data_IF_421131039339
#
_entry.id   IF_421131039339
#
_cell.length_a   1.000
_cell.length_b   1.000
_cell.length_c   1.000
_cell.angle_alpha   90.00
_cell.angle_beta   90.00
_cell.angle_gamma   90.00
#
_symmetry.space_group_name_H-M   'P 1'
#
loop_
_entity.id
_entity.type
_entity.pdbx_description
1 polymer ?
#
# COMPACT_ATOMS: atom_id res chain seq x y z
N UNK A 1 -44.63 -3.58 0.62
CA UNK A 1 -45.40 -3.99 -0.64
C UNK A 1 -44.62 -5.60 -0.67
N UNK A 2 -45.31 -6.74 0.31
CA UNK A 2 -43.93 -8.17 -0.35
C UNK A 2 -45.36 -9.14 -0.25
N UNK A 3 -46.80 -8.90 -0.45
CA UNK A 3 -48.05 -9.89 0.12
C UNK A 3 -48.86 -10.26 -1.06
N UNK A 4 -48.31 -9.10 -2.52
CA UNK A 4 -49.42 -8.96 -3.50
C UNK A 4 -48.65 -10.11 -4.82
N UNK A 5 -47.37 -10.39 -4.51
CA UNK A 5 -46.44 -11.22 -5.87
C UNK A 5 -47.06 -12.09 -5.78
N UNK A 6 -47.04 -12.70 -4.72
CA UNK A 6 -47.35 -14.32 -4.55
C UNK A 6 -48.84 -14.99 -5.40
N UNK A 7 -49.61 -13.91 -5.65
CA UNK A 7 -50.54 -15.11 -6.38
C UNK A 7 -50.67 -14.85 -8.00
N UNK A 8 -49.81 -14.65 -8.72
CA UNK A 8 -49.65 -15.16 -10.07
C UNK A 8 -48.90 -15.90 -9.95
N UNK A 9 -48.19 -16.59 -9.33
CA UNK A 9 -47.19 -18.11 -9.19
C UNK A 9 -48.21 -19.44 -9.60
N UNK A 10 -49.57 -19.38 -9.12
CA UNK A 10 -50.42 -20.69 -9.67
C UNK A 10 -50.37 -21.20 -10.68
N UNK A 11 -50.47 -21.06 -12.38
CA UNK A 11 -50.10 -21.81 -13.26
C UNK A 11 -48.28 -22.46 -13.76
N UNK A 12 -47.37 -21.86 -12.57
CA UNK A 12 -46.04 -22.53 -12.72
C UNK A 12 -46.00 -23.86 -12.08
N UNK A 13 -47.21 -23.73 -10.87
CA UNK A 13 -47.00 -25.40 -9.77
C UNK A 13 -47.62 -26.32 -10.31
N UNK A 14 -48.25 -26.27 -11.54
CA UNK A 14 -48.90 -27.79 -12.67
C UNK A 14 -47.69 -27.96 -13.08
N UNK A 15 -46.83 -27.16 -14.00
CA UNK A 15 -46.04 -27.65 -14.85
C UNK A 15 -44.46 -28.47 -13.96
N UNK A 16 -44.54 -28.35 -12.74
CA UNK A 16 -43.39 -29.16 -11.54
C UNK A 16 -43.81 -30.17 -11.84
N UNK A 17 -45.31 -30.65 -11.61
CA UNK A 17 -45.43 -32.15 -11.60
C UNK A 17 -44.87 -33.09 -12.74
N UNK A 18 -44.84 -32.83 -13.84
CA UNK A 18 -44.54 -33.51 -14.68
C UNK A 18 -43.22 -33.81 -15.14
N UNK A 19 -41.92 -33.18 -14.17
CA UNK A 19 -40.40 -33.43 -14.58
C UNK A 19 -39.80 -34.96 -14.40
N UNK A 20 -39.97 -35.72 -14.85
CA UNK A 20 -38.65 -36.90 -14.75
C UNK A 20 -38.06 -36.87 -13.67
N UNK A 21 -37.58 -38.02 -12.88
CA UNK A 21 -37.00 -38.44 -11.71
C UNK A 21 -35.19 -37.91 -11.86
N UNK A 22 -34.88 -37.30 -12.86
CA UNK A 22 -33.80 -37.21 -13.02
C UNK A 22 -33.53 -35.65 -12.75
N UNK A 23 -34.21 -34.64 -13.22
CA UNK A 23 -34.48 -33.36 -13.19
C UNK A 23 -34.58 -32.95 -12.17
N UNK A 24 -35.49 -33.52 -11.05
CA UNK A 24 -35.53 -33.08 -10.08
C UNK A 24 -33.97 -33.49 -9.23
N UNK A 25 -33.22 -34.40 -9.47
CA UNK A 25 -31.94 -34.68 -8.54
C UNK A 25 -31.33 -33.60 -9.11
N UNK A 26 -30.63 -33.40 -10.02
CA UNK A 26 -29.72 -32.26 -11.07
C UNK A 26 -30.27 -30.77 -9.88
N UNK A 27 -31.32 -30.59 -9.65
CA UNK A 27 -32.03 -29.19 -9.24
C UNK A 27 -31.62 -29.48 -7.70
N UNK A 28 -31.96 -30.75 -6.79
CA UNK A 28 -31.31 -31.16 -5.62
C UNK A 28 -30.39 -30.81 -5.50
N UNK A 29 -29.33 -31.49 -6.16
CA UNK A 29 -27.77 -31.35 -6.27
C UNK A 29 -27.03 -30.39 -6.27
N UNK A 30 -27.45 -29.27 -7.05
CA UNK A 30 -27.48 -27.67 -7.26
C UNK A 30 -27.99 -27.15 -5.62
N UNK A 31 -29.08 -27.07 -5.61
CA UNK A 31 -29.41 -26.43 -4.54
C UNK A 31 -28.23 -26.96 -3.02
N UNK A 32 -28.07 -28.50 -3.04
CA UNK A 32 -27.25 -28.36 -2.11
C UNK A 32 -25.76 -28.40 -1.92
N UNK A 33 -25.31 -28.22 -3.17
CA UNK A 33 -24.32 -27.53 -3.84
C UNK A 33 -24.11 -25.61 -3.48
N UNK A 34 -25.21 -25.12 -3.26
CA UNK A 34 -25.18 -23.76 -2.83
C UNK A 34 -25.52 -23.61 -1.63
N UNK A 35 -26.04 -24.79 -1.15
CA UNK A 35 -26.02 -24.43 0.60
C UNK A 35 -24.83 -24.91 1.31
N UNK A 36 -24.48 -25.99 0.96
CA UNK A 36 -22.84 -26.52 1.10
C UNK A 36 -21.82 -24.81 0.80
N UNK A 37 -21.98 -24.05 -0.39
CA UNK A 37 -21.28 -22.99 -0.49
C UNK A 37 -20.97 -22.20 0.06
N UNK A 38 -22.47 -21.41 0.48
CA UNK A 38 -23.39 -20.71 1.32
C UNK A 38 -22.27 -20.99 3.36
N UNK A 39 -22.41 -22.17 3.21
CA UNK A 39 -22.01 -22.76 4.65
C UNK A 39 -20.40 -22.14 4.86
N UNK A 40 -19.98 -23.15 3.55
CA UNK A 40 -18.07 -22.97 3.54
C UNK A 40 -17.82 -20.81 3.34
N UNK A 41 -18.50 -20.21 2.86
CA UNK A 41 -18.70 -18.84 2.53
C UNK A 41 -18.92 -18.51 4.20
N UNK A 42 -19.70 -18.69 5.08
CA UNK A 42 -20.02 -18.51 6.37
C UNK A 42 -18.88 -18.95 7.53
N UNK A 43 -18.18 -20.40 6.88
CA UNK A 43 -17.01 -20.39 7.98
C UNK A 43 -15.95 -19.85 7.95
N UNK A 44 -15.51 -19.71 6.30
CA UNK A 44 -14.34 -18.73 6.33
C UNK A 44 -14.11 -17.53 6.34
N UNK A 45 -15.21 -16.96 5.89
CA UNK A 45 -15.34 -15.32 6.34
C UNK A 45 -15.57 -14.61 7.81
N UNK A 46 -14.56 -15.58 8.50
CA UNK A 46 -14.78 -14.90 10.04
C UNK A 46 -13.72 -14.00 10.73
N UNK A 47 -12.93 -13.30 9.35
CA UNK A 47 -11.75 -12.18 9.38
C UNK A 47 -12.58 -11.14 8.87
N UNK A 48 -13.58 -10.05 9.90
CA UNK A 48 -14.05 -8.92 9.85
C UNK A 48 -12.64 -7.82 9.45
N UNK A 49 -11.97 -7.80 8.79
CA UNK A 49 -11.30 -7.21 8.02
C UNK A 49 -11.63 -5.83 7.23
N UNK A 50 -11.55 -4.61 8.53
CA UNK A 50 -12.15 -3.57 7.88
C UNK A 50 -10.81 -3.31 6.79
N UNK A 51 -11.07 -2.09 5.76
CA UNK A 51 -10.31 -2.01 5.01
C UNK A 51 -10.23 -0.21 5.58
N UNK A 52 -8.87 0.21 5.04
CA UNK A 52 -8.74 1.31 5.52
C UNK A 52 -7.06 1.74 4.30
N UNK A 53 -7.67 3.10 3.91
CA UNK A 53 -6.44 3.49 2.75
C UNK A 53 -4.95 4.36 3.79
N UNK A 54 -4.17 4.24 2.88
CA UNK A 54 -2.86 4.68 3.97
C UNK A 54 -3.15 5.99 4.05
N UNK A 55 -3.75 7.37 3.00
CA UNK A 55 -4.60 8.42 3.94
C UNK A 55 -4.84 8.62 5.26
N UNK A 56 -5.81 7.54 5.37
CA UNK A 56 -7.06 7.62 6.16
C UNK A 56 -6.03 7.05 7.45
N UNK A 57 -5.39 5.85 7.39
CA UNK A 57 -4.30 5.52 8.92
C UNK A 57 -3.38 6.71 9.24
N UNK A 58 -2.89 7.64 8.65
CA UNK A 58 -2.34 8.57 8.66
C UNK A 58 -2.77 9.77 9.66
N UNK A 59 -4.31 10.15 8.96
CA UNK A 59 -5.06 10.97 9.18
C UNK A 59 -5.22 10.51 10.98
N UNK A 60 -5.57 9.52 10.71
CA UNK A 60 -6.59 9.07 12.43
C UNK A 60 -5.45 8.74 13.26
N UNK A 61 -4.05 8.45 12.92
CA UNK A 61 -3.25 8.72 13.77
C UNK A 61 -2.73 9.87 14.34
N UNK A 62 -2.77 10.98 13.49
CA UNK A 62 -2.49 12.48 13.92
C UNK A 62 -4.18 12.88 15.10
N UNK A 63 -5.06 12.80 14.22
CA UNK A 63 -6.29 13.23 15.10
C UNK A 63 -6.19 12.36 16.53
N UNK A 64 -5.86 10.91 16.84
CA UNK A 64 -5.77 9.94 17.63
C UNK A 64 -4.77 10.66 18.90
N UNK A 65 -3.57 11.44 18.32
CA UNK A 65 -2.42 11.62 19.01
C UNK A 65 -2.65 13.25 19.03
N UNK A 66 -3.56 14.20 18.25
CA UNK A 66 -3.84 15.12 18.57
C UNK A 66 -4.33 15.19 19.94
N UNK A 67 -6.01 14.74 19.61
CA UNK A 67 -6.75 14.50 21.22
C UNK A 67 -6.31 14.01 22.00
N UNK A 68 -5.36 13.03 22.15
CA UNK A 68 -4.90 12.56 23.43
C UNK A 68 -3.72 13.52 23.98
N UNK A 69 -3.20 14.19 23.44
CA UNK A 69 -2.15 15.21 23.93
C UNK A 69 -1.94 16.34 23.55
N UNK A 70 -2.52 17.99 24.14
CA UNK A 70 -2.74 18.85 23.78
C UNK A 70 -1.42 19.56 23.51
N UNK A 71 -0.09 19.35 23.65
CA UNK A 71 1.02 19.07 23.21
C UNK A 71 1.75 18.76 21.71
N UNK A 72 0.63 17.95 21.09
CA UNK A 72 0.75 17.60 19.94
C UNK A 72 0.59 18.57 19.17
N UNK A 73 1.28 19.49 17.61
CA UNK A 73 0.13 20.05 16.64
C UNK A 73 1.05 19.63 15.17
N UNK A 74 0.38 19.89 14.65
CA UNK A 74 0.61 20.00 13.24
C UNK A 74 1.01 21.21 12.60
N UNK A 75 2.38 21.47 11.84
CA UNK A 75 2.67 22.96 10.96
C UNK A 75 3.18 22.37 10.03
N UNK A 76 2.99 23.39 9.01
CA UNK A 76 3.81 22.81 7.19
C UNK A 76 3.51 23.85 5.95
N UNK A 77 3.27 23.89 5.31
CA UNK A 77 2.86 24.71 4.28
C UNK A 77 1.43 23.79 3.55
N UNK A 78 0.26 24.50 3.53
CA UNK A 78 -1.23 24.37 3.57
C UNK A 78 -1.57 23.07 4.09
N UNK A 79 -1.07 22.78 5.53
CA UNK A 79 -1.63 21.67 5.90
C UNK A 79 -2.66 22.22 6.87
N UNK A 80 -3.64 23.36 6.44
CA UNK A 80 -4.86 24.07 7.51
C UNK A 80 -5.87 24.20 6.21
N UNK A 81 -6.04 25.65 5.94
CA UNK A 81 -6.54 25.70 5.21
C UNK A 81 -7.22 24.87 4.10
N UNK A 82 -6.17 24.47 3.52
CA UNK A 82 -6.29 23.06 2.25
C UNK A 82 -6.55 22.27 2.92
N UNK A 83 -6.44 21.70 3.64
CA UNK A 83 -6.63 20.52 4.39
C UNK A 83 -4.96 18.92 4.40
N UNK A 84 -3.96 20.12 3.51
CA UNK A 84 -2.96 19.17 3.08
C UNK A 84 -2.63 20.27 2.00
N UNK A 85 -1.52 19.85 1.27
CA UNK A 85 -1.25 20.31 0.09
C UNK A 85 -1.94 20.02 -1.16
N UNK A 86 -2.86 20.06 -2.23
CA UNK A 86 -3.47 20.05 -3.48
C UNK A 86 -4.90 19.56 -3.70
N UNK A 87 -5.54 20.38 -2.57
CA UNK A 87 -6.91 20.48 -3.38
C UNK A 87 -7.15 21.69 -4.12
N UNK A 88 -7.43 21.40 -5.53
CA UNK A 88 -7.75 22.47 -7.12
C UNK A 88 -9.27 20.96 -6.93
N UNK A 89 -9.99 21.81 -6.74
CA UNK A 89 -11.83 21.88 -7.14
C UNK A 89 -11.51 22.72 -8.89
N UNK A 90 -11.06 22.16 -10.10
CA UNK A 90 -11.84 22.47 -11.06
C UNK A 90 -11.94 21.62 -12.09
N UNK A 91 -13.31 21.48 -12.09
CA UNK A 91 -13.65 20.93 -13.29
C UNK A 91 -13.49 20.73 -14.30
N UNK A 92 -12.91 19.42 -15.12
CA UNK A 92 -12.16 18.94 -16.22
C UNK A 92 -10.45 19.38 -16.01
N UNK A 93 -9.46 19.20 -15.23
CA UNK A 93 -8.45 18.87 -15.74
C UNK A 93 -8.05 17.50 -14.53
N UNK A 94 -7.87 16.54 -14.69
CA UNK A 94 -7.23 15.95 -13.69
C UNK A 94 -5.68 15.91 -13.81
N UNK A 95 -4.86 16.50 -12.64
CA UNK A 95 -4.22 16.38 -12.40
C UNK A 95 -3.85 16.82 -11.14
N UNK A 96 -4.75 15.86 -10.36
CA UNK A 96 -4.79 15.62 -9.10
C UNK A 96 -3.77 14.98 -8.28
N UNK A 97 -2.80 16.00 -7.37
CA UNK A 97 -2.19 15.39 -6.06
C UNK A 97 -2.69 15.60 -5.22
N UNK A 98 -2.84 14.65 -4.23
CA UNK A 98 -3.34 14.38 -3.55
C UNK A 98 -3.08 14.08 -2.14
N UNK A 99 -2.25 15.27 -1.15
CA UNK A 99 -1.58 14.91 -0.17
C UNK A 99 -2.62 15.39 1.39
N UNK A 100 -4.07 15.24 0.80
CA UNK A 100 -5.32 14.85 2.38
C UNK A 100 -5.10 14.86 3.29
N UNK A 101 -3.57 14.71 3.83
CA UNK A 101 -3.47 14.07 4.81
C UNK A 101 -4.04 14.55 6.57
N UNK A 102 -4.01 16.03 6.64
CA UNK A 102 -4.65 16.85 7.59
C UNK A 102 -6.18 17.00 7.58
N UNK A 103 -6.86 16.22 6.80
CA UNK A 103 -8.21 16.72 6.56
C UNK A 103 -9.53 16.49 7.92
N UNK A 104 -9.97 17.96 7.82
CA UNK A 104 -11.13 17.74 9.17
C UNK A 104 -9.73 18.18 10.65
N UNK A 105 -8.85 18.20 10.32
CA UNK A 105 -8.48 18.26 11.39
C UNK A 105 -8.46 19.54 12.35
N UNK A 106 -8.08 21.02 11.22
CA UNK A 106 -8.25 22.05 11.62
C UNK A 106 -9.80 22.88 12.32
N UNK A 107 -10.70 21.96 11.78
CA UNK A 107 -11.99 22.39 11.83
C UNK A 107 -11.99 21.61 13.19
N UNK A 108 -11.67 20.62 13.92
CA UNK A 108 -11.62 20.15 15.08
C UNK A 108 -10.52 20.70 15.94
N UNK A 109 -9.32 20.85 15.75
CA UNK A 109 -8.29 21.62 16.60
C UNK A 109 -8.30 22.76 16.73
N UNK A 110 -8.60 23.93 15.88
CA UNK A 110 -8.60 25.06 15.38
C UNK A 110 -7.44 25.37 15.27
N UNK A 111 -7.39 26.33 14.92
CA UNK A 111 -5.77 27.17 13.84
C UNK A 111 -4.56 27.50 14.95
N UNK A 112 -4.59 26.86 16.26
CA UNK A 112 -3.48 26.78 17.36
C UNK A 112 -3.06 25.68 16.98
N UNK A 113 -3.51 24.37 16.86
CA UNK A 113 -3.26 23.20 16.63
C UNK A 113 -3.07 22.73 14.82
N UNK A 114 -3.38 23.54 14.12
CA UNK A 114 -3.05 22.80 12.70
C UNK A 114 -2.63 24.80 11.89
N UNK A 115 -1.10 24.56 11.97
CA UNK A 115 -0.86 26.00 11.61
C UNK A 115 -0.26 25.77 9.91
N UNK A 116 -1.05 26.72 9.39
CA UNK A 116 0.10 26.81 7.95
C UNK A 116 0.95 28.25 8.25
N UNK A 117 1.83 27.76 7.41
CA UNK A 117 3.10 28.22 7.53
C UNK A 117 3.77 28.83 6.02
N UNK A 118 4.30 30.02 5.73
CA UNK A 118 4.66 30.65 4.85
C UNK A 118 6.11 29.59 4.10
N UNK A 119 5.94 29.60 2.98
CA UNK A 119 6.76 28.53 1.75
C UNK A 119 8.75 28.98 2.61
N UNK A 120 9.07 28.48 3.62
CA UNK A 120 10.02 28.47 4.11
C UNK A 120 10.75 27.51 5.41
N UNK A 121 11.02 26.16 4.61
CA UNK A 121 10.91 24.94 4.90
C UNK A 121 12.12 25.16 6.11
N UNK A 122 13.01 25.96 6.10
CA UNK A 122 14.67 26.18 7.26
C UNK A 122 13.56 26.67 8.33
N UNK A 123 12.87 27.73 7.84
CA UNK A 123 12.14 28.81 9.16
C UNK A 123 11.29 28.37 9.73
N UNK A 124 10.06 27.26 9.28
CA UNK A 124 9.27 26.72 10.34
C UNK A 124 9.86 25.45 10.62
N UNK A 125 10.52 24.64 9.99
CA UNK A 125 11.49 23.41 10.92
C UNK A 125 12.16 24.33 11.84
N UNK A 126 12.78 25.66 11.84
CA UNK A 126 13.88 26.14 12.95
C UNK A 126 12.53 26.54 14.39
N UNK A 127 11.46 26.91 13.61
CA UNK A 127 10.20 27.12 14.79
C UNK A 127 9.74 25.80 15.57
N UNK A 128 9.64 24.59 14.80
CA UNK A 128 9.43 23.40 15.56
C UNK A 128 10.10 22.83 16.40
N UNK A 129 11.72 23.08 15.65
CA UNK A 129 12.67 22.39 16.83
C UNK A 129 12.84 23.18 17.96
N UNK A 130 12.56 24.51 18.31
CA UNK A 130 12.20 25.53 19.16
C UNK A 130 11.41 25.03 20.12
N UNK A 131 9.93 24.77 19.23
CA UNK A 131 8.77 24.37 20.09
C UNK A 131 8.97 23.15 21.00
N UNK A 132 9.76 22.50 20.26
CA UNK A 132 10.37 20.97 20.66
C UNK A 132 11.39 21.73 22.26
N UNK A 133 12.22 22.51 22.09
CA UNK A 133 12.58 22.54 23.63
C UNK A 133 12.07 23.43 24.05
N UNK A 134 10.69 23.68 24.09
CA UNK A 134 10.12 24.20 25.07
C UNK A 134 9.29 22.95 26.01
N UNK A 135 9.27 21.93 24.91
CA UNK A 135 8.18 21.00 25.65
C UNK A 135 7.16 20.71 25.03
N UNK A 136 7.19 21.38 23.70
CA UNK A 136 5.61 21.14 22.89
C UNK A 136 5.83 19.78 22.15
N UNK A 137 5.04 19.02 21.20
CA UNK A 137 5.94 18.01 20.26
C UNK A 137 5.30 18.48 19.13
N UNK A 138 5.64 19.15 18.14
CA UNK A 138 5.36 19.39 16.35
C UNK A 138 5.44 18.34 15.62
N UNK A 139 4.45 18.53 15.21
CA UNK A 139 4.71 17.08 13.73
C UNK A 139 4.64 18.55 12.79
N UNK A 140 6.11 18.47 11.84
CA UNK A 140 6.45 19.42 10.70
C UNK A 140 6.42 18.79 9.42
N UNK A 141 5.56 18.81 9.00
CA UNK A 141 5.45 18.14 7.61
C UNK A 141 5.97 19.28 6.30
N UNK A 142 6.84 18.35 5.56
CA UNK A 142 7.25 19.11 4.54
C UNK A 142 6.59 18.62 3.27
N UNK A 143 5.73 19.14 2.59
CA UNK A 143 5.04 18.93 1.37
C UNK A 143 5.63 18.04 0.40
N UNK A 144 7.22 17.76 0.23
CA UNK A 144 7.97 16.47 -0.26
C UNK A 144 9.31 16.84 0.66
N UNK A 145 9.62 15.35 0.67
CA UNK A 145 10.83 15.29 1.59
C UNK A 145 12.30 15.90 0.82
N UNK A 146 12.10 16.28 -0.50
CA UNK A 146 12.76 16.93 -1.84
C UNK A 146 12.83 18.21 -1.26
N UNK A 147 11.79 19.07 -0.38
CA UNK A 147 12.16 20.12 0.02
C UNK A 147 12.62 20.26 1.40
N UNK A 148 12.77 19.00 2.22
CA UNK A 148 13.22 19.22 3.61
C UNK A 148 15.29 19.45 2.97
N UNK A 149 15.86 19.42 2.02
CA UNK A 149 17.24 19.64 1.96
C UNK A 149 17.31 21.13 2.16
N UNK A 150 16.68 22.21 2.03
CA UNK A 150 16.39 23.54 2.55
C UNK A 150 16.19 23.66 4.33
N UNK A 151 15.80 22.33 4.92
CA UNK A 151 15.76 22.26 6.28
C UNK A 151 16.43 21.51 7.27
N UNK A 152 17.55 20.96 6.29
CA UNK A 152 18.30 19.71 6.70
C UNK A 152 19.14 20.28 7.73
N UNK A 153 19.78 21.05 8.27
CA UNK A 153 20.71 21.65 9.45
C UNK A 153 19.81 21.71 10.33
N UNK A 154 18.33 21.61 10.66
CA UNK A 154 17.70 22.45 11.76
C UNK A 154 17.33 20.51 12.31
N UNK A 155 17.34 19.56 10.92
CA UNK A 155 16.87 18.13 11.41
C UNK A 155 18.11 17.94 11.67
N UNK A 156 19.07 17.88 11.36
CA UNK A 156 20.58 17.20 11.85
C UNK A 156 20.88 18.08 12.99
N UNK A 157 21.78 19.51 13.14
CA UNK A 157 22.60 19.92 13.36
C UNK A 157 21.61 20.72 15.11
N UNK A 158 20.28 20.69 15.00
CA UNK A 158 19.43 21.58 16.00
C UNK A 158 18.88 20.23 16.63
N UNK A 159 18.17 19.23 16.03
CA UNK A 159 17.23 18.26 16.17
C UNK A 159 18.12 16.99 16.81
N UNK A 160 18.64 16.33 16.16
CA UNK A 160 19.40 14.71 16.31
C UNK A 160 19.96 14.63 17.40
N UNK A 161 21.19 16.13 17.02
CA UNK A 161 22.39 16.01 17.84
C UNK A 161 21.74 16.92 19.28
N UNK A 162 21.25 17.33 19.88
CA UNK A 162 20.51 18.43 20.80
C UNK A 162 20.52 17.51 22.04
N UNK A 163 19.99 16.35 22.13
CA UNK A 163 19.90 15.10 23.15
C UNK A 163 21.14 15.48 23.36
N UNK A 164 22.15 14.68 22.67
CA UNK A 164 23.94 14.08 22.97
C UNK A 164 24.72 15.39 23.29
N UNK A 165 24.31 16.55 22.51
CA UNK A 165 25.14 17.71 23.12
C UNK A 165 25.17 18.44 24.62
N UNK A 166 23.67 18.58 24.72
CA UNK A 166 23.02 18.46 26.24
C UNK A 166 23.34 17.64 27.40
N UNK A 167 24.19 16.23 26.98
CA UNK A 167 24.21 15.23 27.78
C UNK A 167 22.74 14.85 28.85
N UNK A 168 21.93 14.58 27.70
CA UNK A 168 20.35 14.26 28.66
C UNK A 168 19.63 15.20 28.87
N UNK A 169 19.77 16.58 28.71
CA UNK A 169 19.34 17.99 29.41
C UNK A 169 18.16 18.43 29.02
N UNK A 170 18.05 18.17 27.39
CA UNK A 170 17.18 18.57 26.10
C UNK A 170 17.30 17.76 25.18
N UNK A 171 15.24 16.59 25.50
CA UNK A 171 14.80 15.82 24.27
C UNK A 171 14.71 17.00 23.31
N UNK A 172 14.01 15.86 22.07
CA UNK A 172 13.60 16.61 20.98
C UNK A 172 12.72 16.32 20.47
N UNK A 173 11.21 15.98 20.76
CA UNK A 173 10.39 15.26 20.75
C UNK A 173 9.57 15.94 19.71
N UNK A 174 10.13 15.66 18.34
CA UNK A 174 9.39 16.43 16.66
C UNK A 174 9.52 15.29 16.04
N UNK A 175 8.65 15.17 14.99
CA UNK A 175 8.07 14.42 13.58
C UNK A 175 8.13 15.27 12.36
N UNK A 176 8.92 15.02 11.68
CA UNK A 176 9.38 15.51 10.85
C UNK A 176 8.43 14.42 9.57
N UNK A 177 7.65 14.77 8.76
CA UNK A 177 6.72 14.16 8.20
C UNK A 177 6.65 14.23 6.62
N UNK A 178 5.82 13.73 5.51
CA UNK A 178 5.73 14.02 4.37
C UNK A 178 6.21 12.82 3.44
N UNK A 179 6.08 12.97 1.91
CA UNK A 179 6.34 11.68 0.81
C UNK A 179 7.37 12.39 0.90
N UNK A 180 8.32 11.21 0.01
CA UNK A 180 9.61 10.41 0.06
C UNK A 180 9.21 9.76 -1.09
N UNK A 181 10.41 9.94 -2.00
CA UNK A 181 10.92 8.84 -3.38
C UNK A 181 10.28 9.44 -4.61
N UNK A 182 10.21 8.61 -5.27
CA UNK A 182 9.58 8.72 -6.56
C UNK A 182 7.93 8.82 -6.80
N UNK A 183 7.21 9.54 -7.95
CA UNK A 183 6.07 9.90 -8.22
C UNK A 183 5.66 9.42 -9.47
N UNK A 184 4.80 9.23 -9.98
CA UNK A 184 4.48 9.70 -11.67
C UNK A 184 4.36 11.23 -12.00
N UNK A 185 5.43 11.04 -12.74
CA UNK A 185 6.00 12.48 -13.88
C UNK A 185 6.08 13.59 -13.22
N UNK A 186 6.87 13.42 -11.98
CA UNK A 186 7.02 14.66 -11.03
C UNK A 186 8.71 15.03 -11.63
N UNK A 187 8.93 14.38 -12.38
CA UNK A 187 10.73 14.50 -12.48
C UNK A 187 11.45 14.48 -11.45
N UNK A 188 13.14 15.56 -12.42
CA UNK A 188 14.24 15.26 -11.20
C UNK A 188 13.88 15.80 -9.44
N UNK A 189 12.91 16.71 -9.51
CA UNK A 189 13.41 17.82 -8.23
C UNK A 189 11.99 17.25 -7.02
N UNK A 190 11.32 16.25 -7.55
CA UNK A 190 10.63 15.99 -6.94
C UNK A 190 10.18 14.72 -6.86
N UNK A 191 11.58 13.48 -7.17
CA UNK A 191 10.99 12.10 -6.99
C UNK A 191 12.73 11.71 -6.21
N UNK A 192 13.55 12.25 -5.09
CA UNK A 192 14.46 11.82 -4.03
C UNK A 192 13.62 10.48 -3.32
N UNK A 193 14.65 9.94 -3.32
CA UNK A 193 14.50 8.89 -1.80
C UNK A 193 15.59 9.46 -0.77
N UNK A 194 15.63 10.21 0.56
CA UNK A 194 16.48 11.02 1.36
C UNK A 194 16.52 9.11 2.62
N UNK A 195 16.28 8.40 2.20
CA UNK A 195 16.01 7.33 2.97
C UNK A 195 17.70 7.00 3.82
N UNK A 196 18.82 6.95 2.99
CA UNK A 196 20.02 7.16 3.49
C UNK A 196 20.61 7.99 3.97
N UNK A 197 19.99 9.14 3.67
CA UNK A 197 20.75 10.48 4.04
C UNK A 197 20.71 10.67 5.31
N UNK A 198 19.06 10.72 5.81
CA UNK A 198 18.97 10.35 7.14
C UNK A 198 19.20 9.40 8.04
N UNK A 199 19.21 8.64 7.33
CA UNK A 199 19.70 6.78 8.12
C UNK A 199 21.12 7.17 8.86
N UNK A 200 21.70 7.89 7.98
CA UNK A 200 23.50 8.25 8.36
C UNK A 200 23.45 9.31 9.32
N UNK A 201 22.58 10.04 9.95
CA UNK A 201 22.82 10.96 10.96
C UNK A 201 22.50 10.24 12.20
N UNK A 202 23.16 10.32 13.55
CA UNK A 202 23.36 9.72 14.89
C UNK A 202 22.11 10.43 15.33
N UNK A 203 21.45 10.56 16.67
CA UNK A 203 20.50 10.65 16.71
C UNK A 203 19.19 11.01 16.27
N UNK A 204 18.93 10.96 14.91
CA UNK A 204 17.61 10.54 14.24
C UNK A 204 17.29 9.38 14.88
N UNK A 205 15.80 8.95 14.20
CA UNK A 205 15.07 7.78 14.15
C UNK A 205 14.84 8.00 12.72
N UNK A 206 14.89 7.34 11.77
CA UNK A 206 14.53 6.90 10.24
C UNK A 206 13.43 6.23 10.17
N UNK A 207 11.92 6.42 9.66
CA UNK A 207 10.95 5.56 8.97
C UNK A 207 10.24 5.49 8.51
N UNK A 208 9.78 4.57 7.51
CA UNK A 208 9.27 3.93 5.83
C UNK A 208 8.47 3.23 5.80
N UNK A 209 6.92 3.37 6.49
CA UNK A 209 6.40 2.63 5.84
C UNK A 209 5.13 2.27 4.84
N UNK A 210 4.84 0.99 4.84
CA UNK A 210 4.19 0.35 3.45
C UNK A 210 3.15 0.09 3.58
N UNK A 211 2.29 -0.51 4.26
CA UNK A 211 0.77 -0.58 4.42
C UNK A 211 0.16 0.51 5.53
N UNK A 212 -1.38 0.62 5.31
CA UNK A 212 -1.65 1.01 6.70
C UNK A 212 -1.59 0.61 8.13
N UNK A 213 -1.44 -0.47 8.23
CA UNK A 213 -0.87 -1.26 9.95
C UNK A 213 0.11 -0.36 10.19
N UNK A 214 1.30 -0.14 8.82
CA UNK A 214 2.41 0.48 9.29
C UNK A 214 2.81 1.94 9.52
N UNK A 215 1.78 2.94 8.57
CA UNK A 215 1.49 3.97 8.38
C UNK A 215 0.99 4.56 9.61
N UNK A 216 -0.08 3.70 10.41
CA UNK A 216 -1.10 4.38 11.59
C UNK A 216 0.26 3.66 12.86
N UNK A 217 0.45 3.01 13.11
CA UNK A 217 1.29 2.26 14.50
C UNK A 217 2.64 3.02 14.32
N UNK A 218 3.48 2.81 13.37
CA UNK A 218 4.53 3.80 13.04
C UNK A 218 4.24 5.62 13.39
N UNK A 219 3.52 6.31 13.03
CA UNK A 219 3.11 7.21 12.98
C UNK A 219 2.78 7.79 14.74
N UNK A 220 1.91 7.25 15.31
CA UNK A 220 2.01 7.02 16.78
C UNK A 220 3.05 6.62 17.75
N UNK A 221 3.90 5.80 16.85
CA UNK A 221 5.02 5.68 17.77
C UNK A 221 5.79 6.79 17.83
N UNK A 222 6.28 7.39 16.76
CA UNK A 222 7.13 8.72 16.08
C UNK A 222 6.60 9.84 17.05
N UNK A 223 5.14 10.09 17.25
CA UNK A 223 4.80 11.11 18.43
C UNK A 223 5.20 11.12 19.47
N UNK A 224 5.16 9.81 19.45
CA UNK A 224 5.07 9.59 20.93
C UNK A 224 6.44 9.55 21.30
N UNK A 225 7.28 9.38 20.47
CA UNK A 225 9.23 9.27 20.68
C UNK A 225 9.56 10.50 21.37
N UNK A 226 10.41 10.69 22.30
CA UNK A 226 11.17 11.44 23.26
C UNK A 226 12.35 12.34 22.03
N UNK A 227 12.19 12.09 20.94
CA UNK A 227 13.79 11.88 20.47
C UNK A 227 13.22 12.00 18.53
N UNK A 228 14.20 13.29 18.28
CA UNK A 228 13.31 13.73 16.69
C UNK A 228 13.39 12.43 15.62
N UNK A 229 12.35 12.31 14.82
CA UNK A 229 11.90 11.12 14.31
C UNK A 229 11.42 11.90 12.85
N UNK A 230 12.05 11.11 11.49
CA UNK A 230 12.02 11.22 10.09
C UNK A 230 11.44 10.12 9.83
N UNK A 231 9.89 10.40 9.27
CA UNK A 231 9.06 9.92 8.88
C UNK A 231 8.33 9.73 7.28
N UNK A 232 9.26 8.78 6.64
CA UNK A 232 9.41 8.68 4.74
C UNK A 232 7.98 8.22 4.33
N UNK A 233 7.22 9.17 4.15
CA UNK A 233 5.86 8.23 3.56
C UNK A 233 5.81 8.41 2.31
N UNK A 234 5.27 7.50 1.51
CA UNK A 234 5.47 7.33 0.20
C UNK A 234 3.73 7.77 -1.07
N UNK A 235 3.69 9.11 -1.76
CA UNK A 235 2.94 9.73 -2.44
C UNK A 235 1.83 8.58 -3.01
N UNK A 236 2.53 7.14 -4.08
CA UNK A 236 2.08 6.74 -4.63
C UNK A 236 1.40 5.57 -3.89
N UNK A 237 1.43 5.30 -2.49
CA UNK A 237 0.81 4.55 -1.34
C UNK A 237 -0.61 5.15 -0.78
N UNK A 238 -0.85 6.51 -0.86
CA UNK A 238 -1.51 7.05 -0.18
C UNK A 238 -2.54 6.66 -0.54
N UNK A 239 -3.65 6.77 -1.57
CA UNK A 239 -4.65 6.02 -2.17
C UNK A 239 -4.84 4.43 -2.34
N UNK A 240 -4.09 3.62 -1.65
CA UNK A 240 -4.13 2.16 -1.48
C UNK A 240 -4.65 2.00 -0.65
N UNK A 241 -5.46 0.62 -0.49
CA UNK A 241 -6.20 0.20 0.72
C UNK A 241 -5.58 -0.52 0.90
N UNK A 242 -5.63 -1.42 2.61
CA UNK A 242 -4.91 -2.28 3.18
C UNK A 242 -6.29 -3.00 4.03
N UNK A 243 -6.66 -4.25 4.51
CA UNK A 243 -6.77 -4.87 5.14
C UNK A 243 -6.22 -4.25 6.60
N UNK A 244 -7.41 -3.92 7.66
CA UNK A 244 -6.85 -3.69 8.78
C UNK A 244 -7.68 -4.59 9.95
N UNK A 245 -7.17 -5.17 10.99
CA UNK A 245 -7.38 -5.63 12.08
C UNK A 245 -7.87 -4.76 12.94
N UNK A 246 -9.05 -5.29 13.90
CA UNK A 246 -9.99 -4.83 14.88
C UNK A 246 -8.27 -3.81 16.12
N UNK A 247 -7.32 -4.85 16.37
CA UNK A 247 -6.11 -4.47 17.01
C UNK A 247 -5.30 -3.29 16.35
N UNK A 248 -5.23 -3.05 15.18
CA UNK A 248 -4.68 -1.70 14.59
C UNK A 248 -5.47 -0.61 14.56
N UNK A 249 -7.11 -1.27 14.73
CA UNK A 249 -8.11 -0.06 14.92
C UNK A 249 -7.97 0.34 16.31
N UNK A 250 -7.37 0.31 17.45
CA UNK A 250 -7.42 0.76 18.41
C UNK A 250 -6.28 2.03 19.11
N UNK A 251 -6.95 2.71 19.48
CA UNK A 251 -6.45 3.84 19.35
C UNK A 251 -5.47 3.69 20.35
N UNK A 252 -4.76 2.73 21.07
CA UNK A 252 -3.87 2.47 21.42
C UNK A 252 -2.43 1.89 21.01
N UNK A 253 -3.10 1.29 19.47
CA UNK A 253 -2.50 0.11 18.57
C UNK A 253 -0.45 1.31 18.02
N UNK A 254 0.47 0.54 18.39
CA UNK A 254 1.52 1.77 17.94
C UNK A 254 2.67 -0.30 17.70
N UNK A 255 3.35 0.45 17.00
CA UNK A 255 4.66 -0.32 16.50
C UNK A 255 5.69 -0.10 17.12
N UNK A 256 6.61 -0.87 17.11
CA UNK A 256 8.01 -1.18 17.55
C UNK A 256 8.61 -0.43 16.87
N UNK A 257 9.59 0.73 17.01
CA UNK A 257 10.66 1.20 16.18
C UNK A 257 11.89 0.71 16.20
N UNK A 258 12.82 0.17 15.34
CA UNK A 258 13.66 -0.93 14.32
C UNK A 258 13.29 -2.10 14.67
N UNK A 259 12.09 -2.54 14.19
CA UNK A 259 11.42 -3.64 14.13
C UNK A 259 11.00 -3.89 12.71
N UNK A 260 11.65 -4.80 12.44
CA UNK A 260 11.47 -5.75 10.79
C UNK A 260 10.52 -5.95 10.91
N UNK A 261 9.35 -6.44 9.52
CA UNK A 261 7.94 -7.32 9.97
C UNK A 261 8.49 -8.35 8.33
N UNK A 262 8.57 -9.80 8.75
CA UNK A 262 8.68 -10.70 8.04
C UNK A 262 7.45 -10.59 7.24
N UNK A 263 6.70 -10.42 6.07
CA UNK A 263 5.47 -10.38 5.32
C UNK A 263 5.38 -11.41 4.87
N UNK A 264 6.27 -12.25 3.99
CA UNK A 264 6.17 -13.85 3.61
C UNK A 264 6.93 -14.52 4.38
N UNK A 265 7.30 -15.40 4.44
CA UNK A 265 8.17 -16.96 5.04
C UNK A 265 8.74 -17.23 3.40
N UNK A 266 9.82 -17.31 3.64
CA UNK A 266 10.86 -18.22 2.77
C UNK A 266 11.35 -19.11 2.98
N UNK A 267 12.47 -19.32 2.48
CA UNK A 267 13.24 -21.29 2.38
C UNK A 267 14.29 -20.49 1.68
N UNK A 268 14.17 -19.99 0.15
CA UNK A 268 15.44 -19.93 -0.38
C UNK A 268 15.95 -18.76 -1.01
N UNK A 269 15.74 -17.93 -0.59
CA UNK A 269 16.56 -16.03 -0.88
C UNK A 269 15.20 -15.26 0.22
N UNK A 270 16.12 -14.17 0.77
CA UNK A 270 15.80 -13.22 1.49
C UNK A 270 15.76 -12.25 0.78
N UNK A 271 14.85 -11.23 0.43
CA UNK A 271 14.21 -10.35 -0.13
C UNK A 271 13.85 -9.06 1.19
N UNK A 272 14.77 -7.92 1.29
CA UNK A 272 14.42 -6.65 1.93
C UNK A 272 13.78 -5.54 1.14
N UNK A 273 12.73 -5.23 1.36
CA UNK A 273 12.51 -3.81 1.02
C UNK A 273 11.81 -2.63 2.34
N UNK A 274 11.74 -1.79 1.52
CA UNK A 274 10.64 -0.62 2.13
C UNK A 274 10.06 0.37 1.48
N UNK A 275 8.74 0.87 1.95
CA UNK A 275 8.23 1.92 1.28
C UNK A 275 7.25 1.01 0.20
N UNK A 276 7.13 1.55 -0.93
CA UNK A 276 6.21 0.95 -1.74
C UNK A 276 7.39 -0.36 -2.67
N UNK A 277 8.54 -0.44 -2.41
CA UNK A 277 9.09 -1.41 -3.07
C UNK A 277 8.64 -2.93 -1.92
N UNK A 278 8.41 -2.78 -1.30
CA UNK A 278 7.77 -3.90 -0.02
C UNK A 278 6.59 -4.63 -1.58
N UNK A 279 5.98 -3.97 -1.87
CA UNK A 279 4.68 -4.39 -2.45
C UNK A 279 5.17 -4.27 -4.31
N UNK A 280 6.33 -4.42 -4.43
CA UNK A 280 6.79 -4.78 -5.67
C UNK A 280 7.63 -6.44 -4.95
N UNK A 281 7.46 -6.98 -4.53
CA UNK A 281 8.64 -7.60 -3.67
C UNK A 281 7.21 -8.38 -3.27
N UNK A 282 6.28 -8.89 -2.55
CA UNK A 282 4.88 -8.76 -2.09
C UNK A 282 4.14 -9.38 -2.83
N UNK A 283 3.68 -11.13 -2.67
CA UNK A 283 2.39 -11.72 -3.36
C UNK A 283 1.30 -10.62 -2.66
N UNK A 284 0.83 -9.51 -3.75
CA UNK A 284 -0.31 -8.82 -3.03
C UNK A 284 -1.23 -9.84 -3.42
N UNK A 285 -1.46 -10.70 -2.45
CA UNK A 285 -2.95 -11.68 -2.51
C UNK A 285 -4.24 -10.89 -2.76
N UNK A 286 -4.25 -9.51 -2.19
CA UNK A 286 -5.52 -8.84 -2.54
C UNK A 286 -6.11 -8.40 -3.88
N UNK A 287 -4.55 -7.97 -4.71
CA UNK A 287 -5.09 -8.00 -6.08
C UNK A 287 -5.88 -9.38 -7.02
N UNK A 288 -4.88 -10.25 -6.42
CA UNK A 288 -5.51 -11.43 -6.59
C UNK A 288 -7.03 -11.33 -6.71
N UNK A 289 -7.26 -11.40 -5.09
CA UNK A 289 -8.91 -11.91 -5.08
C UNK A 289 -9.46 -10.95 -5.56
N UNK A 290 -9.10 -9.39 -5.90
CA UNK A 290 -10.22 -8.42 -7.00
C UNK A 290 -10.46 -9.28 -8.53
N UNK A 291 -9.29 -9.98 -8.46
CA UNK A 291 -9.38 -10.81 -10.02
C UNK A 291 -10.00 -11.90 -10.34
N UNK A 292 -9.82 -12.63 -8.89
CA UNK A 292 -10.43 -13.62 -9.15
C UNK A 292 -12.10 -13.92 -8.62
N UNK A 293 -12.29 -12.51 -8.02
CA UNK A 293 -13.83 -12.52 -7.45
C UNK A 293 -14.27 -12.18 -8.81
N UNK A 294 -13.85 -10.96 -9.91
CA UNK A 294 -14.23 -10.39 -11.10
C UNK A 294 -13.90 -11.59 -12.23
N UNK A 295 -13.27 -12.41 -12.29
CA UNK A 295 -13.67 -13.45 -13.09
C UNK A 295 -14.29 -14.95 -12.65
N UNK A 296 -14.47 -14.61 -11.35
CA UNK A 296 -15.55 -15.55 -10.86
C UNK A 296 -17.00 -15.10 -11.07
N UNK A 297 -17.43 -13.75 -11.52
CA UNK A 297 -18.17 -12.92 -11.14
C UNK A 297 -18.46 -13.27 -12.61
N UNK A 298 -17.81 -12.73 -13.67
CA UNK A 298 -18.03 -12.90 -15.25
C UNK A 298 -18.49 -14.47 -15.34
N UNK A 299 -17.45 -15.38 -15.02
CA UNK A 299 -17.81 -16.60 -15.14
C UNK A 299 -19.96 -17.35 -14.77
N UNK A 300 -19.54 -16.65 -13.74
CA UNK A 300 -21.56 -16.60 -13.25
C UNK A 300 -22.61 -16.31 -14.01
N UNK A 301 -21.55 -14.85 -14.70
CA UNK A 301 -22.68 -13.88 -15.78
C UNK A 301 -22.51 -14.78 -16.76
N UNK A 302 -21.90 -15.50 -17.25
CA UNK A 302 -21.70 -16.21 -19.02
C UNK A 302 -22.59 -17.62 -18.18
N UNK A 303 -22.57 -17.82 -17.08
CA UNK A 303 -23.06 -19.23 -17.25
C UNK A 303 -24.95 -18.96 -16.76
N UNK A 304 -25.15 -17.84 -16.25
CA UNK A 304 -26.44 -17.08 -15.97
C UNK A 304 -27.13 -16.95 -17.45
N UNK A 305 -26.18 -16.17 -17.92
CA UNK A 305 -26.74 -15.63 -19.24
C UNK A 305 -26.99 -16.72 -20.15
N UNK A 306 -26.10 -17.97 -20.63
CA UNK A 306 -26.22 -19.41 -20.95
C UNK A 306 -27.55 -19.89 -20.55
N UNK A 307 -27.99 -20.09 -19.30
CA UNK A 307 -29.15 -20.42 -18.98
C UNK A 307 -30.31 -19.66 -19.62
N UNK A 308 -30.13 -18.41 -19.30
CA UNK A 308 -31.49 -17.83 -20.02
C UNK A 308 -31.40 -17.78 -21.32
N UNK A 309 -30.70 -17.91 -22.14
CA UNK A 309 -30.59 -18.48 -23.79
C UNK A 309 -30.65 -19.30 -24.03
N UNK A 310 -30.79 -20.31 -22.77
CA UNK A 310 -31.24 -21.94 -23.19
C UNK A 310 -32.68 -22.22 -22.72
N UNK A 311 -32.98 -21.29 -21.84
CA UNK A 311 -34.29 -21.44 -21.59
C UNK A 311 -34.97 -20.42 -22.80
N UNK A 312 -34.87 -19.13 -23.01
CA UNK A 312 -35.89 -18.28 -24.21
C UNK A 312 -35.45 -19.55 -25.60
N UNK A 313 -34.40 -19.96 -25.96
CA UNK A 313 -34.68 -20.81 -26.98
C UNK A 313 -35.81 -22.02 -26.69
N UNK A 314 -35.35 -22.49 -25.97
CA UNK A 314 -36.32 -23.61 -25.29
C UNK A 314 -37.84 -23.54 -25.55
N UNK A 315 -37.93 -21.94 -25.17
CA UNK A 315 -39.59 -21.30 -25.33
C UNK A 315 -39.88 -21.21 -26.70
N UNK A 316 -39.09 -20.91 -27.66
CA UNK A 316 -39.42 -20.51 -28.80
C UNK A 316 -39.38 -21.89 -29.78
N UNK A 317 -38.81 -22.70 -28.99
CA UNK A 317 -38.83 -23.81 -29.77
C UNK A 317 -40.20 -24.89 -29.42
N UNK A 318 -40.88 -24.40 -28.40
CA UNK A 318 -41.94 -25.24 -27.50
C UNK A 318 -43.06 -24.57 -28.07
N UNK A 319 -42.94 -22.95 -28.55
CA UNK A 319 -43.93 -22.22 -28.66
C UNK A 319 -44.55 -22.17 -30.74
N UNK A 320 -43.99 -22.43 -31.34
CA UNK A 320 -43.97 -22.49 -32.78
C UNK A 320 -44.42 -21.37 -33.12
N UNK A 321 -44.74 -20.57 -32.72
CA UNK A 321 -45.41 -18.81 -33.35
C UNK A 321 -45.49 -17.85 -32.54
N UNK A 322 -44.60 -17.18 -31.81
CA UNK A 322 -44.41 -15.81 -31.21
C UNK A 322 -43.66 -15.04 -32.25
N UNK A 323 -43.91 -13.96 -32.59
CA UNK A 323 -43.37 -13.09 -33.24
C UNK A 323 -42.76 -11.87 -32.43
N UNK A 324 -41.64 -11.91 -32.54
CA UNK A 324 -40.88 -10.58 -31.01
C UNK A 324 -40.83 -9.76 -31.66
N UNK A 325 -41.51 -9.34 -33.03
CA UNK A 325 -41.25 -7.69 -33.18
C UNK A 325 -42.53 -6.70 -32.67
N UNK A 326 -43.32 -7.31 -32.12
CA UNK A 326 -44.81 -6.96 -31.60
C UNK A 326 -44.12 -6.16 -29.50
N UNK A 327 -43.15 -6.36 -29.01
CA UNK A 327 -42.89 -5.94 -27.80
C UNK A 327 -41.86 -4.84 -28.11
N UNK A 328 -42.66 -3.55 -28.13
CA UNK A 328 -42.08 -2.24 -28.16
C UNK A 328 -40.95 -1.94 -27.49
N UNK A 329 -40.02 -1.43 -27.61
CA UNK A 329 -38.69 -0.80 -27.33
C UNK A 329 -38.81 -0.79 -25.55
N UNK A 330 -39.57 -0.92 -24.22
CA UNK A 330 -39.25 -0.11 -23.43
C UNK A 330 -39.11 -1.39 -22.07
N UNK A 331 -38.62 -2.72 -22.36
CA UNK A 331 -38.62 -3.65 -21.30
C UNK A 331 -37.11 -4.16 -21.48
N UNK A 332 -36.24 -2.88 -21.70
CA UNK A 332 -34.53 -3.51 -21.56
C UNK A 332 -34.10 -2.31 -21.60
N UNK A 333 -34.24 -1.28 -20.59
CA UNK A 333 -33.55 0.12 -20.05
C UNK A 333 -32.87 0.17 -18.62
N UNK A 334 -32.35 -1.12 -18.10
CA UNK A 334 -31.47 -1.20 -17.49
C UNK A 334 -30.60 -0.79 -17.52
N UNK A 335 -30.14 0.70 -17.67
CA UNK A 335 -28.36 1.54 -17.62
C UNK A 335 -27.54 0.60 -17.26
N UNK A 336 -27.19 -0.43 -17.87
CA UNK A 336 -25.93 -0.31 -18.17
C UNK A 336 -24.98 0.39 -18.87
N UNK A 337 -24.87 1.76 -18.23
CA UNK A 337 -23.67 2.12 -18.47
C UNK A 337 -22.41 1.90 -19.00
N UNK A 338 -22.55 1.44 -20.13
CA UNK A 338 -20.99 1.09 -20.96
C UNK A 338 -19.97 1.75 -19.96
N UNK A 339 -19.91 1.69 -19.45
CA UNK A 339 -18.51 2.13 -18.64
C UNK A 339 -17.67 1.47 -17.64
N UNK A 340 -17.73 -0.13 -18.12
CA UNK A 340 -16.67 -1.03 -17.37
C UNK A 340 -15.54 -1.30 -18.34
N UNK A 341 -15.67 -0.70 -19.54
CA UNK A 341 -14.63 -0.71 -20.80
C UNK A 341 -13.31 0.29 -20.46
N UNK A 342 -13.44 1.52 -20.10
CA UNK A 342 -12.66 2.66 -19.18
C UNK A 342 -12.01 2.75 -17.95
N UNK A 343 -12.62 2.16 -16.93
CA UNK A 343 -12.43 1.76 -15.57
C UNK A 343 -11.66 0.81 -15.54
N UNK A 344 -12.00 -0.58 -16.32
CA UNK A 344 -11.36 -1.69 -15.91
C UNK A 344 -9.81 -1.66 -16.43
N UNK A 345 -9.58 -0.87 -17.86
CA UNK A 345 -8.24 -1.40 -18.14
C UNK A 345 -6.77 -0.10 -18.03
N UNK A 346 -6.91 0.31 -17.20
CA UNK A 346 -5.89 1.07 -16.21
C UNK A 346 -5.18 0.29 -14.72
N UNK A 347 -6.32 -0.64 -14.57
CA UNK A 347 -5.22 -1.27 -13.25
C UNK A 347 -4.88 -2.57 -13.98
N UNK A 348 -3.69 -2.81 -14.98
CA UNK A 348 -2.96 -3.87 -15.52
C UNK A 348 -2.01 -4.33 -14.98
N UNK A 349 -2.90 -5.64 -14.16
CA UNK A 349 -2.15 -6.80 -13.62
C UNK A 349 -0.61 -6.56 -13.15
N UNK A 350 -0.44 -6.06 -12.42
CA UNK A 350 0.60 -6.39 -11.08
C UNK A 350 1.22 -7.42 -10.64
N UNK A 351 1.41 -8.31 -11.17
CA UNK A 351 1.67 -9.72 -11.16
C UNK A 351 2.99 -9.60 -9.82
N UNK A 352 3.62 -10.08 -8.89
CA UNK A 352 3.75 -9.93 -7.50
C UNK A 352 5.25 -10.14 -7.68
N UNK A 353 6.50 -10.02 -7.52
CA UNK A 353 7.91 -10.80 -7.75
C UNK A 353 7.79 -11.97 -6.89
N UNK A 354 7.54 -12.55 -5.34
CA UNK A 354 7.27 -13.63 -4.87
C UNK A 354 6.32 -14.39 -5.69
N UNK A 355 5.26 -14.33 -6.06
CA UNK A 355 4.34 -15.13 -6.81
C UNK A 355 4.86 -15.80 -8.01
N UNK A 356 5.97 -15.24 -9.14
CA UNK A 356 6.54 -15.41 -9.99
C UNK A 356 7.46 -16.41 -9.71
N UNK A 357 8.29 -15.86 -8.68
CA UNK A 357 9.39 -16.68 -8.02
C UNK A 357 8.79 -18.21 -7.66
N UNK A 358 7.40 -18.14 -6.78
CA UNK A 358 6.88 -19.36 -6.48
C UNK A 358 6.46 -20.55 -7.55
N UNK A 359 5.85 -19.90 -8.41
CA UNK A 359 5.64 -20.61 -9.77
C UNK A 359 6.80 -21.12 -10.70
N UNK A 360 7.77 -20.83 -10.61
CA UNK A 360 9.46 -21.07 -10.88
C UNK A 360 9.40 -21.81 -9.68
N UNK A 361 9.29 -22.07 -8.48
CA UNK A 361 10.14 -23.30 -7.13
C UNK A 361 10.94 -22.57 -6.22
N UNK A 362 11.09 -20.89 -6.18
CA UNK A 362 11.87 -20.25 -5.67
C UNK A 362 11.16 -19.64 -4.79
N UNK A 363 10.94 -20.02 -3.31
CA UNK A 363 10.27 -19.74 -2.15
C UNK A 363 11.35 -18.10 -1.55
N UNK A 364 10.69 -17.33 -1.88
CA UNK A 364 11.02 -16.05 -1.25
C UNK A 364 10.66 -15.31 0.11
N UNK A 365 11.39 -15.43 0.98
CA UNK A 365 11.03 -14.82 2.05
C UNK A 365 11.36 -12.98 2.05
N UNK A 366 9.94 -12.55 2.11
CA UNK A 366 10.01 -11.03 2.22
C UNK A 366 10.13 -10.27 3.47
N UNK A 367 10.89 -9.34 3.66
CA UNK A 367 11.08 -8.41 4.63
C UNK A 367 10.41 -7.10 4.34
N UNK A 368 9.84 -6.24 5.58
CA UNK A 368 9.53 -5.13 5.33
C UNK A 368 10.33 -4.55 6.24
N UNK A 369 11.35 -3.49 6.12
CA UNK A 369 12.42 -3.32 6.86
C UNK A 369 11.64 -2.31 7.84
N UNK A 370 10.50 -1.75 8.08
CA UNK A 370 9.68 -0.33 8.55
C UNK A 370 10.86 0.62 9.02
N UNK A 371 11.46 0.28 10.20
CA UNK A 371 12.68 1.67 10.21
C UNK A 371 13.99 1.24 9.45
N UNK A 372 14.21 2.42 8.94
CA UNK A 372 15.75 2.11 8.18
C UNK A 372 16.52 2.60 9.05
N UNK A 373 16.45 3.65 10.59
CA UNK A 373 17.48 3.40 11.60
C UNK A 373 16.72 3.96 12.73
N UNK A 374 16.61 2.89 13.82
CA UNK A 374 17.63 1.67 13.86
C UNK A 374 17.45 0.82 12.88
N UNK A 375 18.36 0.43 12.07
CA UNK A 375 17.86 -0.58 11.10
C UNK A 375 17.84 -2.03 12.29
N UNK A 376 17.01 -3.15 12.00
CA UNK A 376 16.75 -4.61 12.52
C UNK A 376 18.23 -5.08 11.97
N UNK A 377 19.02 -5.28 12.17
CA UNK A 377 20.38 -5.96 11.58
C UNK A 377 19.74 -7.69 12.12
N UNK A 378 18.67 -7.44 13.56
CA UNK A 378 18.55 -9.01 13.84
C UNK A 378 18.40 -10.18 13.15
N UNK A 379 16.35 -9.06 13.07
CA UNK A 379 15.99 -10.15 12.21
C UNK A 379 15.76 -10.18 10.35
N UNK A 380 17.09 -9.32 9.98
CA UNK A 380 17.79 -9.82 8.62
C UNK A 380 18.39 -10.91 8.51
N UNK A 381 19.67 -10.45 9.39
CA UNK A 381 20.58 -11.81 9.59
C UNK A 381 20.27 -12.77 10.09
N UNK A 382 19.05 -12.93 10.78
CA UNK A 382 18.53 -14.54 11.08
C UNK A 382 17.39 -14.87 9.75
N UNK A 383 16.73 -14.32 9.14
CA UNK A 383 17.01 -15.08 7.72
C UNK A 383 17.31 -14.91 6.86
N UNK A 384 18.47 -13.92 6.83
CA UNK A 384 19.65 -14.89 5.47
C UNK A 384 20.57 -15.94 6.15
N UNK A 385 20.50 -16.55 7.48
CA UNK A 385 21.42 -17.53 8.14
C UNK A 385 20.48 -19.05 7.84
N UNK A 386 18.97 -18.65 7.11
CA UNK A 386 18.32 -19.69 6.97
C UNK A 386 18.00 -19.86 5.31
N UNK A 387 18.05 -18.71 4.53
CA UNK A 387 17.81 -18.51 3.11
C UNK A 387 19.20 -18.71 2.56
N UNK A 388 20.48 -18.59 3.44
CA UNK A 388 22.11 -18.49 2.61
C UNK A 388 22.15 -17.09 1.24
N UNK A 389 20.65 -16.37 0.95
CA UNK A 389 21.04 -15.58 0.01
C UNK A 389 19.97 -14.05 0.06
N UNK A 390 20.73 -12.95 -0.39
CA UNK A 390 20.35 -11.68 0.39
C UNK A 390 19.84 -11.19 -1.14
N UNK A 391 19.20 -10.47 -1.42
CA UNK A 391 18.44 -9.51 -2.23
C UNK A 391 17.82 -8.02 -1.60
N UNK A 392 18.20 -6.93 -1.70
CA UNK A 392 17.59 -5.39 -1.14
C UNK A 392 17.32 -4.91 -2.79
N UNK A 393 16.14 -4.22 -2.28
CA UNK A 393 15.04 -3.44 -3.24
C UNK A 393 14.81 -1.93 -2.54
N UNK A 394 15.51 -1.09 -3.25
CA UNK A 394 14.87 0.07 -2.59
C UNK A 394 14.72 1.14 -3.91
N UNK A 395 14.27 2.09 -3.99
CA UNK A 395 13.79 2.92 -4.93
C UNK A 395 14.95 4.16 -5.62
N UNK A 396 15.66 4.24 -4.01
CA UNK A 396 16.84 5.46 -4.26
C UNK A 396 17.77 4.67 -4.83
N UNK A 397 18.92 5.91 -4.94
CA UNK A 397 20.23 5.59 -5.73
C UNK A 397 21.21 5.00 -5.27
N UNK A 398 21.77 3.89 -5.91
CA UNK A 398 22.76 2.88 -5.72
C UNK A 398 23.53 3.26 -4.93
N UNK A 399 24.19 3.89 -5.20
CA UNK A 399 25.45 4.44 -4.39
C UNK A 399 24.94 5.17 -2.97
N UNK A 400 25.89 4.35 -1.88
CA UNK A 400 25.42 4.71 -0.37
C UNK A 400 23.86 4.63 -0.12
N UNK A 401 23.19 3.91 -0.86
CA UNK A 401 21.66 3.14 -0.70
C UNK A 401 21.38 2.29 0.78
N UNK A 402 20.76 2.43 1.56
CA UNK A 402 20.27 1.60 2.35
C UNK A 402 20.68 -0.17 2.43
N UNK A 403 20.96 -0.11 1.16
CA UNK A 403 21.29 -1.89 0.64
C UNK A 403 22.74 -2.14 0.52
N UNK A 404 23.21 -0.92 0.61
CA UNK A 404 24.62 -0.90 1.13
C UNK A 404 24.90 -1.46 2.71
N UNK A 405 24.67 -0.61 3.76
CA UNK A 405 24.78 -0.74 4.81
C UNK A 405 23.61 -1.97 5.20
N UNK A 406 22.76 -2.67 4.77
CA UNK A 406 22.40 -4.12 5.00
C UNK A 406 23.43 -4.98 4.08
N UNK A 407 23.82 -4.78 3.33
CA UNK A 407 24.99 -5.68 2.77
C UNK A 407 26.71 -6.14 3.49
N UNK A 408 26.94 -4.80 3.79
CA UNK A 408 27.65 -4.01 4.82
C UNK A 408 27.32 -5.35 6.52
N UNK A 409 26.34 -5.43 7.24
CA UNK A 409 25.80 -5.85 8.27
C UNK A 409 25.38 -7.26 7.63
N UNK A 410 25.31 -8.21 6.85
CA UNK A 410 25.27 -9.16 6.57
C UNK A 410 26.82 -10.20 6.15
N UNK A 411 27.59 -9.04 5.68
CA UNK A 411 28.96 -9.56 5.17
C UNK A 411 29.64 -9.83 6.98
N UNK A 412 29.14 -8.46 7.46
CA UNK A 412 29.69 -8.68 8.97
C UNK A 412 29.64 -9.80 9.99
N UNK A 413 28.31 -10.13 9.91
CA UNK A 413 27.65 -11.31 10.97
C UNK A 413 27.03 -12.21 10.24
N UNK A 414 26.71 -12.63 8.74
CA UNK A 414 26.72 -13.49 8.08
C UNK A 414 27.28 -14.66 7.25
N UNK A 415 28.21 -13.53 6.87
CA UNK A 415 29.16 -14.00 5.64
C UNK A 415 29.22 -15.09 5.46
N UNK A 416 29.89 -16.19 6.50
CA UNK A 416 29.70 -17.82 6.55
C UNK A 416 28.42 -18.67 6.16
N UNK A 417 27.56 -17.66 6.13
CA UNK A 417 25.95 -18.34 5.71
C UNK A 417 25.64 -18.18 4.26
N UNK A 418 26.40 -17.49 3.34
CA UNK A 418 26.52 -16.67 1.92
C UNK A 418 26.59 -17.80 1.00
N UNK A 419 25.40 -18.55 0.63
CA UNK A 419 26.08 -19.64 -1.44
C UNK A 419 26.04 -18.38 -2.28
N UNK A 420 25.35 -17.13 -2.15
CA UNK A 420 25.65 -16.83 -3.61
C UNK A 420 26.34 -14.72 -2.94
N UNK A 421 26.45 -13.95 -3.92
CA UNK A 421 27.21 -12.31 -3.71
C UNK A 421 25.32 -12.19 -3.86
N UNK A 422 25.48 -10.89 -2.05
CA UNK A 422 24.10 -10.26 -2.14
C UNK A 422 24.05 -9.03 -3.21
N UNK A 423 22.97 -9.32 -3.74
CA UNK A 423 22.64 -8.81 -4.96
C UNK A 423 21.69 -7.35 -4.10
N UNK A 424 22.05 -6.48 -5.37
CA UNK A 424 21.25 -4.92 -4.66
C UNK A 424 20.31 -4.59 -5.96
N UNK A 425 19.26 -4.06 -6.18
CA UNK A 425 18.34 -3.89 -6.85
C UNK A 425 17.86 -2.62 -6.47
N UNK A 426 18.24 -0.82 -7.19
CA UNK A 426 18.32 -0.02 -6.69
C UNK A 426 17.88 0.98 -7.84
N UNK A 427 17.05 1.81 -7.93
CA UNK A 427 17.19 2.91 -8.81
C UNK A 427 18.10 3.43 -9.62
N UNK A 428 18.58 3.83 -11.14
CA UNK A 428 18.78 3.85 -11.71
C UNK A 428 19.98 5.35 -11.12
N UNK A 429 21.24 5.30 -11.11
CA UNK A 429 22.58 6.29 -10.57
C UNK A 429 22.32 7.74 -11.86
N UNK A 430 20.55 7.93 -11.96
CA UNK A 430 20.73 8.88 -13.18
C UNK A 430 19.21 10.36 -12.03
N UNK A 431 19.77 11.61 -12.30
CA UNK A 431 18.34 12.51 -12.01
C UNK A 431 16.96 12.13 -12.37
N UNK A 432 16.05 11.63 -12.08
CA UNK A 432 14.54 11.20 -12.47
C UNK A 432 13.70 11.76 -13.60
N UNK A 433 14.03 11.23 -14.43
CA UNK A 433 13.95 11.49 -16.39
C UNK A 433 12.13 11.89 -16.39
N UNK A 434 11.71 12.76 -16.44
CA UNK A 434 10.35 13.36 -16.68
C UNK A 434 9.45 12.56 -18.21
N UNK A 435 10.39 11.73 -18.75
CA UNK A 435 9.82 11.16 -20.12
C UNK A 435 9.07 9.38 -19.38
N UNK A 436 8.18 9.08 -19.42
CA UNK A 436 7.31 7.92 -18.74
C UNK A 436 7.83 6.62 -19.51
N UNK A 437 8.52 6.32 -20.39
CA UNK A 437 9.64 5.74 -20.75
C UNK A 437 10.39 5.67 -20.27
N UNK A 438 11.66 6.53 -19.71
CA UNK A 438 12.57 6.32 -18.98
C UNK A 438 12.38 6.55 -17.53
N UNK A 439 11.44 6.97 -16.97
CA UNK A 439 11.06 6.85 -15.40
C UNK A 439 10.73 5.55 -15.16
N UNK A 440 9.85 4.50 -16.17
CA UNK A 440 9.64 3.26 -16.03
C UNK A 440 11.33 2.45 -15.59
N UNK A 441 12.09 2.91 -16.32
CA UNK A 441 13.48 2.24 -16.48
C UNK A 441 14.29 3.20 -15.53
N UNK A 442 14.23 4.09 -14.75
CA UNK A 442 14.88 4.62 -13.87
C UNK A 442 14.73 3.89 -12.49
N UNK A 443 13.74 3.62 -12.04
CA UNK A 443 12.67 2.86 -10.86
C UNK A 443 12.88 1.22 -10.95
N UNK A 444 13.08 0.51 -9.84
CA UNK A 444 12.98 -0.74 -9.99
C UNK A 444 11.71 -1.78 -10.39
N UNK A 445 11.71 -2.48 -11.33
CA UNK A 445 10.77 -3.12 -11.40
C UNK A 445 10.35 -4.55 -11.26
N UNK A 446 9.36 -5.23 -11.18
CA UNK A 446 9.22 -6.54 -10.52
C UNK A 446 10.25 -7.52 -11.20
N UNK A 447 10.38 -7.43 -12.74
CA UNK A 447 10.88 -7.89 -13.44
C UNK A 447 12.93 -8.04 -13.08
N UNK A 448 13.07 -6.90 -12.39
CA UNK A 448 14.30 -7.13 -12.07
C UNK A 448 14.76 -7.50 -10.89
N UNK A 449 13.40 -7.82 -9.63
CA UNK A 449 13.53 -8.34 -8.68
C UNK A 449 13.87 -10.24 -8.95
N UNK A 450 12.53 -10.44 -9.87
CA UNK A 450 12.82 -11.60 -10.09
C UNK A 450 14.27 -12.09 -10.71
N UNK A 451 14.32 -11.02 -11.35
CA UNK A 451 15.94 -11.96 -12.34
C UNK A 451 17.09 -11.48 -11.24
N UNK A 452 17.37 -10.80 -10.63
CA UNK A 452 18.24 -11.02 -9.33
C UNK A 452 17.76 -12.12 -8.55
N UNK A 453 16.62 -12.62 -8.13
CA UNK A 453 16.21 -13.66 -7.44
C UNK A 453 16.80 -15.09 -8.44
N UNK A 454 16.41 -15.47 -9.67
CA UNK A 454 17.49 -16.12 -10.50
C UNK A 454 18.27 -16.57 -10.29
N UNK A 455 19.07 -14.86 -10.84
CA UNK A 455 20.78 -15.18 -10.55
C UNK A 455 21.25 -15.84 -8.83
N UNK A 456 20.12 -15.09 -8.31
CA UNK A 456 20.57 -16.02 -6.38
C UNK A 456 20.83 -17.48 -6.51
N UNK A 457 19.62 -17.88 -6.82
CA UNK A 457 18.69 -18.89 -6.86
C UNK A 457 20.06 -19.75 -8.04
N UNK A 458 20.92 -19.29 -8.83
CA UNK A 458 21.30 -20.40 -9.76
C UNK A 458 21.03 -20.74 -10.84
N UNK A 459 19.30 -20.04 -11.12
CA UNK A 459 18.55 -20.46 -12.59
C UNK A 459 18.85 -19.86 -13.29
N UNK A 460 18.80 -20.39 -14.49
CA UNK A 460 18.44 -20.04 -15.91
C UNK A 460 18.33 -18.69 -16.08
N UNK A 461 18.80 -18.25 -16.32
CA UNK A 461 18.13 -16.53 -16.78
C UNK A 461 18.30 -16.35 -18.55
N UNK A 462 17.04 -16.78 -19.05
CA UNK A 462 17.11 -16.61 -21.11
C UNK A 462 17.85 -15.32 -21.57
N UNK A 463 18.73 -15.24 -21.91
CA UNK A 463 20.00 -14.35 -22.62
C UNK A 463 19.30 -13.37 -23.30
N UNK A 464 18.04 -13.30 -23.42
CA UNK A 464 17.29 -12.24 -24.06
C UNK A 464 17.37 -10.61 -23.33
N UNK A 465 17.28 -10.42 -22.21
CA UNK A 465 17.36 -9.56 -21.16
C UNK A 465 18.26 -8.84 -20.38
N UNK A 466 19.59 -9.33 -21.51
CA UNK A 466 20.66 -8.13 -20.64
C UNK A 466 21.18 -7.52 -21.91
N UNK A 467 20.44 -6.20 -22.32
CA UNK A 467 20.57 -4.82 -22.78
C UNK A 467 20.09 -4.14 -22.33
#
# INVERSE_FOLDING_TARGET
MLGQSLLKIRPAISVLRSYSSAAKQSLLKARLRFQGLLIFHFLVCNDNYAQMTVREALNSALDEEMSADPKVFLMGEEVGEYQGAYKVGVKNKILTFPCIISKGLLEKYGPERVLDTPITEAGFAGIGVGAAYYGLKPVVEFMTFNFSMQAIDHIINSAAKSNYMSAGQMSVPIVFRGPNGAAAGVGAQHSQCYASWYASCPGLKVLSPYSSEDARGLLKAAIRDPDPVVFLENELLYGESFPVSDEVLDSSFCLPIGKAKIEKKGKDVTITAFSKMVGYALKDMYLTWKLDAAKYMSDIAEGTLGIILCTIKWIETLLGTLDLKTIGPNLFMIPFAADSDRVITKRLFVVQAAEILEKEGIDAEVINLRSIRPLDRSTINASVRKTNRLITVEEGFPQHGVGAEICASVVEESFAYLDAPVERIAGADVPMPYAANLERLAVPQVEDIVRAAKRACYRAVPLAAAA
#
